data_IF_004045499639
#
_entry.id   IF_004045499639
#
_cell.length_a   1.000
_cell.length_b   1.000
_cell.length_c   1.000
_cell.angle_alpha   90.00
_cell.angle_beta   90.00
_cell.angle_gamma   90.00
#
_symmetry.space_group_name_H-M   'P 1'
#
loop_
_entity.id
_entity.type
_entity.pdbx_description
1 polymer ?
#
# COMPACT_ATOMS: atom_id res chain seq x y z
N UNK A 1 -1.94 -9.45 1.77
CA UNK A 1 -2.02 -10.15 3.24
C UNK A 1 -2.89 -9.31 4.01
N UNK A 2 -3.68 -10.14 4.46
CA UNK A 2 -4.92 -9.56 5.62
C UNK A 2 -4.62 -10.12 7.08
N UNK A 3 -3.46 -11.24 7.18
CA UNK A 3 -3.44 -11.61 8.68
C UNK A 3 -2.12 -10.63 9.25
N UNK A 4 -1.73 -9.82 8.71
CA UNK A 4 -0.48 -9.41 9.22
C UNK A 4 -1.23 -8.51 10.19
N UNK A 5 -2.25 -7.99 10.33
CA UNK A 5 -3.05 -6.94 11.23
C UNK A 5 -3.09 -7.88 12.07
N UNK A 6 -2.92 -9.86 12.31
CA UNK A 6 -3.23 -9.92 13.66
C UNK A 6 -1.75 -10.40 14.26
N UNK A 7 -0.89 -9.64 13.46
CA UNK A 7 0.51 -9.69 14.60
C UNK A 7 0.66 -9.12 15.65
N UNK A 8 1.42 -9.85 16.78
CA UNK A 8 1.15 -9.03 17.97
C UNK A 8 0.22 -9.03 18.90
N UNK A 9 -1.30 -9.85 18.11
CA UNK A 9 -2.19 -9.95 19.32
C UNK A 9 -2.20 -11.68 20.26
N UNK A 10 -2.84 -11.35 21.28
CA UNK A 10 -2.87 -12.81 22.17
C UNK A 10 -3.10 -14.20 21.41
N UNK A 11 -3.28 -14.33 20.28
CA UNK A 11 -3.79 -15.15 19.27
C UNK A 11 -2.72 -15.95 18.47
N UNK A 12 -1.58 -14.87 18.74
CA UNK A 12 -0.11 -15.33 17.52
C UNK A 12 1.02 -15.18 18.08
N UNK A 13 1.70 -15.65 18.84
CA UNK A 13 2.61 -15.63 19.55
C UNK A 13 3.95 -15.89 18.58
N UNK A 14 4.01 -14.82 17.56
CA UNK A 14 5.01 -14.97 16.47
C UNK A 14 6.15 -13.78 16.79
N UNK A 15 7.44 -14.18 16.53
CA UNK A 15 8.14 -12.77 16.72
C UNK A 15 8.33 -11.60 15.67
N UNK A 16 8.57 -10.75 15.44
CA UNK A 16 8.48 -9.86 14.62
C UNK A 16 9.67 -10.36 13.92
N UNK A 17 10.75 -10.36 13.93
CA UNK A 17 12.06 -10.74 13.30
C UNK A 17 11.66 -11.87 12.31
N UNK A 18 10.67 -12.83 13.05
CA UNK A 18 10.67 -14.38 11.99
C UNK A 18 9.94 -14.16 11.19
N UNK A 19 8.54 -13.24 11.19
CA UNK A 19 8.12 -12.59 10.36
C UNK A 19 8.68 -11.85 9.13
N UNK A 20 9.25 -11.27 9.43
CA UNK A 20 10.03 -10.60 8.39
C UNK A 20 11.23 -10.89 7.32
N UNK A 21 11.68 -12.23 8.16
CA UNK A 21 12.65 -13.40 7.85
C UNK A 21 11.67 -14.04 6.96
N UNK A 22 10.33 -14.49 7.17
CA UNK A 22 9.83 -15.15 6.13
C UNK A 22 9.17 -14.33 4.79
N UNK A 23 9.34 -13.23 5.14
CA UNK A 23 8.83 -12.28 3.92
C UNK A 23 9.97 -12.22 3.10
N UNK A 24 11.20 -12.16 3.61
CA UNK A 24 12.73 -11.97 3.00
C UNK A 24 12.56 -13.32 2.46
N UNK A 25 12.57 -14.25 2.87
CA UNK A 25 12.41 -15.60 1.76
C UNK A 25 12.09 -15.23 0.49
N UNK A 26 10.42 -15.27 0.64
CA UNK A 26 9.50 -15.51 -0.04
C UNK A 26 10.40 -14.43 -1.29
N UNK A 27 10.39 -12.55 -0.63
CA UNK A 27 11.21 -11.92 -1.23
C UNK A 27 12.29 -12.06 -2.09
N UNK A 28 13.43 -12.67 -2.23
CA UNK A 28 14.23 -13.17 -2.34
C UNK A 28 14.47 -14.00 -3.15
N UNK A 29 13.45 -15.36 -3.54
CA UNK A 29 12.54 -16.41 -4.47
C UNK A 29 12.46 -15.56 -5.62
N UNK A 30 11.51 -14.22 -5.38
CA UNK A 30 10.88 -13.33 -6.51
C UNK A 30 12.12 -12.74 -7.30
N UNK A 31 12.88 -12.21 -6.77
CA UNK A 31 14.29 -11.41 -6.87
C UNK A 31 15.05 -12.25 -7.68
N UNK A 32 15.51 -13.65 -7.51
CA UNK A 32 15.94 -14.52 -8.11
C UNK A 32 15.68 -15.14 -10.01
N UNK A 33 14.09 -14.53 -9.89
CA UNK A 33 13.53 -14.68 -11.05
C UNK A 33 13.79 -13.61 -11.90
N UNK A 34 14.15 -11.78 -11.41
CA UNK A 34 14.44 -11.08 -11.81
C UNK A 34 13.20 -10.32 -11.47
N UNK A 35 12.30 -10.30 -11.13
CA UNK A 35 10.90 -9.60 -10.69
C UNK A 35 11.08 -8.77 -9.88
N UNK A 36 10.29 -7.91 -8.80
CA UNK A 36 9.91 -6.90 -7.97
C UNK A 36 9.17 -7.71 -7.26
N UNK A 37 9.05 -7.58 -6.09
CA UNK A 37 8.47 -8.22 -4.88
C UNK A 37 7.79 -7.44 -4.20
N UNK A 38 6.29 -7.63 -4.30
CA UNK A 38 5.23 -6.76 -3.77
C UNK A 38 4.50 -7.41 -2.94
N UNK A 39 4.23 -6.25 -2.02
CA UNK A 39 3.00 -6.98 -1.06
C UNK A 39 2.12 -5.77 -0.80
N UNK A 40 0.96 -6.03 -0.55
CA UNK A 40 -0.91 -5.42 0.20
C UNK A 40 -1.27 -6.18 1.30
N UNK A 41 -1.27 -4.25 2.04
CA UNK A 41 -2.00 -4.90 3.05
C UNK A 41 -3.23 -3.53 3.33
N UNK A 42 -4.24 -4.19 3.74
CA UNK A 42 -5.46 -3.35 3.32
C UNK A 42 -6.25 -3.16 5.34
N UNK A 43 -5.22 -3.90 5.92
CA UNK A 43 -5.58 -3.28 7.24
C UNK A 43 -4.41 -2.79 8.08
N UNK A 44 -4.76 -2.12 9.25
CA UNK A 44 -3.63 -1.60 10.50
C UNK A 44 -2.80 -2.81 10.76
N UNK A 45 -1.69 -2.64 10.44
CA UNK A 45 -0.75 -3.72 11.08
C UNK A 45 0.48 -2.66 11.90
N UNK A 46 1.43 -3.70 12.37
CA UNK A 46 2.85 -2.93 12.66
C UNK A 46 3.36 -2.59 11.27
N UNK A 47 3.34 -1.59 10.96
CA UNK A 47 4.19 -1.55 9.76
C UNK A 47 5.57 -1.10 9.43
N UNK A 48 6.23 -1.38 11.15
CA UNK A 48 7.69 -1.61 10.93
C UNK A 48 8.28 -3.12 10.43
N UNK A 49 6.70 -4.09 10.14
CA UNK A 49 7.40 -5.51 9.87
C UNK A 49 7.31 -5.46 8.11
N UNK A 50 6.78 -4.56 7.58
CA UNK A 50 6.86 -4.69 6.04
C UNK A 50 7.66 -3.80 5.74
N UNK A 51 7.91 -2.65 6.22
CA UNK A 51 8.72 -1.72 5.87
C UNK A 51 10.21 -2.32 6.39
N UNK A 52 10.61 -3.27 6.80
CA UNK A 52 11.86 -3.61 7.04
C UNK A 52 12.03 -4.85 6.61
N UNK A 53 11.00 -5.38 5.42
CA UNK A 53 10.74 -6.10 4.80
C UNK A 53 11.38 -6.31 3.65
N UNK A 54 12.65 -6.87 2.44
CA UNK A 54 13.12 -7.15 1.25
C UNK A 54 11.84 -6.68 0.09
N UNK A 55 11.12 -5.97 0.65
CA UNK A 55 9.54 -5.72 -0.26
C UNK A 55 10.31 -4.56 -1.14
N UNK A 56 10.10 -4.58 -2.88
CA UNK A 56 9.89 -3.30 -3.62
C UNK A 56 8.70 -2.50 -3.69
N UNK A 57 7.44 -3.46 -3.25
CA UNK A 57 6.35 -2.64 -3.33
C UNK A 57 5.60 -2.59 -2.43
N UNK A 58 4.82 -1.50 -1.73
CA UNK A 58 3.81 -1.64 -0.65
C UNK A 58 2.76 -0.85 -0.95
N UNK A 59 1.68 -1.94 -1.71
CA UNK A 59 0.07 -1.53 -2.00
C UNK A 59 -0.62 -1.50 0.12
N UNK A 60 -0.74 -0.15 -0.13
CA UNK A 60 -1.70 0.31 1.36
C UNK A 60 -2.97 1.05 1.20
N UNK A 61 -3.99 0.68 1.90
CA UNK A 61 -5.12 1.46 2.15
C UNK A 61 -4.93 2.74 2.53
N UNK A 62 -4.64 3.95 2.04
CA UNK A 62 -4.13 5.14 1.62
C UNK A 62 -4.95 5.63 2.60
N UNK A 63 -6.23 5.41 2.06
CA UNK A 63 -7.60 6.20 2.01
C UNK A 63 -7.90 6.09 3.89
N UNK A 64 -7.87 5.09 4.21
CA UNK A 64 -8.20 4.49 5.70
C UNK A 64 -7.07 4.62 6.87
N UNK A 65 -5.88 3.97 6.10
CA UNK A 65 -4.42 3.64 7.00
C UNK A 65 -3.09 4.77 7.20
N UNK A 66 -3.34 5.94 6.05
CA UNK A 66 -1.99 6.84 5.91
C UNK A 66 -1.79 7.53 7.15
N UNK A 67 -2.67 8.20 7.85
CA UNK A 67 -1.85 8.12 9.16
C UNK A 67 -1.40 7.83 9.91
N UNK A 68 -1.94 6.49 10.74
CA UNK A 68 -1.02 5.12 10.96
C UNK A 68 0.27 4.51 10.52
N UNK A 69 0.38 4.91 9.02
CA UNK A 69 1.83 4.83 8.46
C UNK A 69 2.39 5.78 8.47
N UNK A 70 2.26 7.02 8.48
CA UNK A 70 3.01 8.30 8.49
C UNK A 70 3.67 8.01 10.16
N UNK A 71 2.96 7.45 11.17
CA UNK A 71 3.80 6.81 12.55
C UNK A 71 5.44 6.55 12.18
N UNK A 72 5.25 6.06 11.16
CA UNK A 72 6.54 4.62 11.20
C UNK A 72 7.47 6.06 10.15
N UNK A 73 7.81 6.67 10.47
CA UNK A 73 9.09 8.12 9.85
C UNK A 73 10.15 7.49 9.62
N UNK A 74 10.72 6.58 10.45
CA UNK A 74 12.01 6.11 10.06
C UNK A 74 12.09 4.42 8.69
N UNK A 75 11.33 3.83 9.43
CA UNK A 75 10.84 2.80 8.47
C UNK A 75 10.50 3.29 6.53
N UNK A 76 9.59 4.78 6.87
CA UNK A 76 9.55 5.06 5.64
C UNK A 76 10.37 5.45 5.22
N UNK A 77 11.19 6.15 5.63
CA UNK A 77 12.63 6.64 5.07
C UNK A 77 13.48 5.83 5.22
N UNK A 78 13.98 4.40 4.99
CA UNK A 78 14.36 3.67 4.95
C UNK A 78 13.99 2.76 3.82
N UNK A 79 12.75 2.79 3.54
CA UNK A 79 11.98 2.09 2.58
C UNK A 79 12.21 3.04 1.67
N UNK A 80 12.10 4.36 1.58
CA UNK A 80 12.49 5.28 0.35
C UNK A 80 13.63 5.23 -0.24
N UNK A 81 14.28 5.24 0.82
CA UNK A 81 15.98 5.26 0.55
C UNK A 81 16.90 4.12 0.32
N UNK A 82 15.70 2.87 0.13
CA UNK A 82 17.04 1.33 -0.31
C UNK A 82 15.69 1.62 -2.08
N UNK A 83 14.86 2.31 -2.23
CA UNK A 83 13.78 2.13 -3.99
C UNK A 83 12.72 1.59 -3.64
N UNK A 84 12.09 1.45 -2.88
CA UNK A 84 11.37 1.34 -2.17
C UNK A 84 9.55 1.90 -2.91
N UNK A 85 9.15 1.60 -2.97
CA UNK A 85 7.60 2.02 -4.36
C UNK A 85 6.35 1.88 -2.85
N UNK A 86 5.88 3.15 -2.69
CA UNK A 86 4.49 3.15 -2.11
C UNK A 86 3.52 3.17 -3.56
N UNK A 87 2.62 2.04 -3.37
CA UNK A 87 1.43 2.10 -4.08
C UNK A 87 0.59 2.46 -3.42
N UNK A 88 -0.28 4.16 -3.62
CA UNK A 88 -1.48 4.40 -2.87
C UNK A 88 -2.60 3.83 -3.04
N UNK A 89 -3.59 2.90 -2.29
CA UNK A 89 -5.52 2.94 -2.39
C UNK A 89 -5.47 3.75 -2.10
N UNK A 90 -5.66 4.86 -3.08
CA UNK A 90 -6.58 6.16 -2.56
C UNK A 90 -8.11 6.09 -3.11
N UNK A 91 -8.60 5.19 -3.81
CA UNK A 91 -9.64 4.95 -3.97
C UNK A 91 -10.75 3.87 -3.56
N UNK A 92 -11.53 4.25 -2.11
CA UNK A 92 -11.97 3.35 -1.01
C UNK A 92 -12.80 1.96 -1.83
N UNK A 93 -12.93 0.29 -1.62
CA UNK A 93 -13.16 -0.52 -2.61
C UNK A 93 -14.82 -0.42 -2.62
N UNK A 94 -15.26 -0.27 -1.02
CA UNK A 94 -16.60 -1.07 -0.85
C UNK A 94 -17.83 0.14 -0.78
N UNK A 95 -18.01 0.90 -1.23
CA UNK A 95 -18.89 1.83 -0.81
C UNK A 95 -19.87 1.96 -2.03
N UNK A 96 -20.87 1.82 -2.19
CA UNK A 96 -22.14 2.21 -3.09
C UNK A 96 -22.12 4.12 -2.97
N UNK A 97 -21.54 4.37 -1.90
CA UNK A 97 -21.73 5.99 -1.69
C UNK A 97 -20.98 6.70 -3.00
N UNK A 98 -21.08 7.79 -3.17
CA UNK A 98 -20.31 8.65 -4.21
C UNK A 98 -18.60 8.37 -3.99
N UNK A 99 -18.05 8.56 -4.77
CA UNK A 99 -16.49 8.42 -4.63
C UNK A 99 -16.05 9.57 -4.09
N UNK A 100 -15.51 9.69 -2.45
CA UNK A 100 -15.13 10.90 -1.92
C UNK A 100 -13.75 11.67 -2.91
N UNK A 101 -13.85 13.05 -2.47
CA UNK A 101 -13.13 13.34 -3.04
C UNK A 101 -11.46 13.24 -2.90
N UNK A 102 -10.65 13.15 -3.75
CA UNK A 102 -9.42 12.67 -2.83
C UNK A 102 -8.52 13.92 -3.00
N UNK A 103 -8.77 14.87 -3.50
CA UNK A 103 -8.14 16.13 -3.38
C UNK A 103 -6.76 16.62 -1.98
N UNK A 104 -7.09 15.55 -0.72
CA UNK A 104 -6.56 15.97 0.30
C UNK A 104 -5.36 14.25 0.54
N UNK A 105 -5.69 13.58 -0.06
CA UNK A 105 -5.29 12.34 -0.23
C UNK A 105 -3.74 12.48 -1.29
N UNK A 106 -4.10 13.96 -2.36
CA UNK A 106 -3.33 13.84 -3.50
C UNK A 106 -2.27 15.04 -2.79
N UNK A 107 -2.55 15.78 -2.01
CA UNK A 107 -1.71 17.03 -1.32
C UNK A 107 -0.97 15.65 -0.40
N UNK A 108 -1.26 15.22 0.47
CA UNK A 108 -0.24 14.37 1.45
C UNK A 108 0.31 13.27 0.13
N UNK A 109 0.23 12.90 -0.78
CA UNK A 109 1.01 11.71 -2.04
C UNK A 109 2.21 13.44 -2.05
N UNK A 110 2.02 14.30 -2.28
CA UNK A 110 2.91 15.01 -3.15
C UNK A 110 4.19 15.23 -1.97
N UNK A 111 4.39 14.60 -1.07
CA UNK A 111 5.35 14.69 -0.26
C UNK A 111 6.12 13.79 -0.43
N UNK A 112 5.94 12.49 -1.61
CA UNK A 112 7.01 11.81 -1.85
C UNK A 112 7.48 12.33 -3.23
N UNK A 113 8.88 12.07 -2.99
CA UNK A 113 9.54 11.81 -4.54
C UNK A 113 9.44 10.72 -5.48
N UNK A 114 9.39 10.66 -6.57
CA UNK A 114 8.97 9.44 -7.41
C UNK A 114 9.66 8.47 -7.35
N UNK A 115 9.14 7.28 -7.78
CA UNK A 115 7.76 6.88 -8.34
C UNK A 115 6.91 6.63 -7.12
N UNK A 116 5.07 7.10 -7.72
CA UNK A 116 4.46 7.00 -6.62
C UNK A 116 2.89 5.97 -7.47
N UNK A 117 2.65 5.02 -6.89
CA UNK A 117 1.41 4.38 -7.72
C UNK A 117 0.64 4.66 -7.27
N UNK A 118 -0.58 4.74 -8.14
CA UNK A 118 -2.22 4.75 -7.39
C UNK A 118 -3.04 3.42 -7.74
N UNK A 119 -3.81 3.50 -6.74
CA UNK A 119 -4.44 1.72 -7.00
C UNK A 119 -6.08 1.74 -5.87
N UNK A 120 -7.14 1.11 -6.13
CA UNK A 120 -7.93 0.82 -4.85
C UNK A 120 -7.30 0.58 -4.01
N UNK A 121 -7.99 1.29 -2.87
CA UNK A 121 -7.50 0.22 -1.29
C UNK A 121 -7.75 -0.85 -1.09
N UNK A 122 -8.25 -1.78 -1.68
CA UNK A 122 -8.09 -2.90 -1.68
C UNK A 122 -8.49 -3.75 -3.11
N UNK A 123 -8.60 -5.12 -3.40
CA UNK A 123 -8.86 -5.81 -4.25
C UNK A 123 -10.76 -5.83 -4.41
N UNK A 124 -10.98 -5.32 -5.94
CA UNK A 124 -12.59 -5.10 -6.39
C UNK A 124 -13.48 -6.52 -6.15
N UNK A 125 -13.02 -7.45 -5.21
CA UNK A 125 -14.10 -8.54 -5.62
C UNK A 125 -15.37 -8.31 -4.90
N UNK A 126 -16.27 -8.56 -5.64
CA UNK A 126 -17.61 -8.63 -4.51
C UNK A 126 -18.43 -7.33 -5.36
N UNK A 127 -17.38 -6.35 -6.07
CA UNK A 127 -17.98 -4.91 -6.41
C UNK A 127 -19.14 -5.49 -7.82
N UNK A 128 -20.03 -4.61 -8.32
CA UNK A 128 -20.01 -4.44 -9.57
C UNK A 128 -19.20 -4.48 -10.76
N UNK A 129 -19.33 -4.74 -11.88
CA UNK A 129 -18.46 -4.30 -13.00
C UNK A 129 -18.78 -3.04 -13.20
N UNK A 130 -19.97 -2.49 -13.22
CA UNK A 130 -19.99 -0.99 -13.59
C UNK A 130 -19.28 -0.07 -12.26
N UNK A 131 -19.03 -0.31 -11.53
CA UNK A 131 -18.20 -0.25 -10.43
C UNK A 131 -16.97 -0.30 -10.32
N UNK A 132 -16.17 -1.17 -10.73
CA UNK A 132 -14.75 -1.18 -10.93
C UNK A 132 -14.55 -0.74 -11.99
N UNK A 133 -15.74 -0.38 -13.22
CA UNK A 133 -15.14 0.39 -14.49
C UNK A 133 -14.74 2.08 -13.79
N UNK A 134 -16.19 2.74 -12.69
CA UNK A 134 -15.72 3.71 -12.45
C UNK A 134 -14.57 4.09 -11.67
N UNK A 135 -13.98 2.96 -10.78
CA UNK A 135 -13.34 3.18 -10.29
C UNK A 135 -12.10 3.13 -10.74
N UNK A 136 -11.52 2.52 -11.77
CA UNK A 136 -10.49 2.75 -12.86
C UNK A 136 -10.35 3.68 -13.22
N UNK A 137 -11.22 4.14 -13.91
CA UNK A 137 -11.74 5.92 -14.93
C UNK A 137 -11.34 6.24 -13.85
N UNK A 138 -11.73 6.62 -12.47
CA UNK A 138 -10.98 7.97 -11.50
C UNK A 138 -9.89 7.65 -11.57
N UNK A 139 -9.07 6.48 -10.70
CA UNK A 139 -7.42 6.29 -10.88
C UNK A 139 -6.65 7.16 -12.18
N UNK A 140 -7.76 6.56 -13.41
CA UNK A 140 -6.96 6.89 -14.72
C UNK A 140 -6.94 8.79 -14.91
N UNK A 141 -7.94 9.35 -14.24
CA UNK A 141 -8.29 10.43 -14.39
C UNK A 141 -7.49 11.34 -12.78
N UNK A 142 -7.02 10.71 -11.92
CA UNK A 142 -5.72 10.95 -10.88
C UNK A 142 -5.28 11.03 -11.72
N UNK A 143 -4.66 9.95 -11.81
CA UNK A 143 -3.16 9.75 -12.72
C UNK A 143 -2.62 11.11 -13.55
N UNK A 144 -4.08 11.41 -14.71
CA UNK A 144 -3.22 12.72 -15.33
C UNK A 144 -3.43 13.81 -14.28
N UNK A 145 -3.82 14.24 -13.58
CA UNK A 145 -3.99 15.19 -12.33
C UNK A 145 -2.66 15.26 -12.29
N UNK A 146 -2.24 14.21 -11.39
CA UNK A 146 -0.34 14.32 -11.05
C UNK A 146 0.67 14.72 -12.09
N UNK A 147 0.56 13.85 -13.15
CA UNK A 147 1.04 14.33 -14.18
C UNK A 147 1.52 15.18 -14.63
N UNK A 148 0.02 15.95 -14.58
CA UNK A 148 0.01 17.42 -15.54
C UNK A 148 0.38 18.35 -13.96
N UNK A 149 1.02 18.47 -13.29
CA UNK A 149 1.73 19.44 -11.96
C UNK A 149 2.71 19.08 -11.73
N UNK A 150 3.43 18.71 -12.88
CA UNK A 150 4.86 18.97 -13.61
C UNK A 150 5.14 19.76 -14.51
#
# INVERSE_FOLDING_TARGET
EPYLVSIGSSFFNIKTESVVGMLNDVALAIHQEGALAGIHCCGNTDWSIVLRAGIDILNFDAYNYLDNLLLYRNELKDFSARGGILAWGIVPTASEEPLPAQASLLEKMGIQEKPALITPACGLSGVSVQRAEETFALLVALTKQLSSKE
#
